data_IF_950304281070
#
_entry.id   IF_950304281070
#
_cell.length_a   1.000
_cell.length_b   1.000
_cell.length_c   1.000
_cell.angle_alpha   90.00
_cell.angle_beta   90.00
_cell.angle_gamma   90.00
#
_symmetry.space_group_name_H-M   'P 1'
#
loop_
_entity.id
_entity.type
_entity.pdbx_description
1 polymer ?
#
# COMPACT_ATOMS: atom_id res chain seq x y z
N UNK A 1 -24.85 4.52 29.76
CA UNK A 1 -24.14 4.25 29.27
C UNK A 1 -23.53 3.71 27.57
N UNK A 2 -23.07 4.77 26.98
CA UNK A 2 -22.51 4.27 25.83
C UNK A 2 -21.55 3.13 25.41
N UNK A 3 -21.95 1.95 24.68
CA UNK A 3 -20.38 1.27 24.28
C UNK A 3 -19.46 1.76 23.98
N UNK A 4 -18.29 1.78 24.44
CA UNK A 4 -16.70 2.28 23.41
C UNK A 4 -16.79 1.21 22.02
N UNK A 5 -17.14 2.08 21.23
CA UNK A 5 -17.22 1.79 19.69
C UNK A 5 -15.27 1.52 19.97
N UNK A 6 -14.72 0.36 19.84
CA UNK A 6 -13.68 -0.29 19.90
C UNK A 6 -13.59 0.19 17.96
N UNK A 7 -12.83 1.37 17.55
CA UNK A 7 -12.31 0.93 16.06
C UNK A 7 -11.31 0.23 16.44
N UNK A 8 -11.62 -0.78 15.55
CA UNK A 8 -10.79 -1.70 15.24
C UNK A 8 -9.53 -1.00 14.26
N UNK A 9 -8.66 -0.65 14.63
CA UNK A 9 -7.64 -0.60 14.19
C UNK A 9 -6.87 -1.56 12.75
N UNK A 10 -7.72 -1.86 11.89
CA UNK A 10 -7.90 -2.72 11.27
C UNK A 10 -7.09 -2.51 9.59
N UNK A 11 -6.58 -1.54 9.68
CA UNK A 11 -6.05 -1.51 8.24
C UNK A 11 -4.70 -0.57 8.34
N UNK A 12 -4.01 -0.52 9.24
CA UNK A 12 -2.87 -0.48 9.39
C UNK A 12 -2.05 -0.57 7.84
N UNK A 13 -1.65 0.40 7.26
CA UNK A 13 -0.62 0.68 6.29
C UNK A 13 0.63 -0.74 6.41
N UNK A 14 0.68 -1.41 5.25
CA UNK A 14 1.87 -2.40 5.37
C UNK A 14 3.10 -2.43 4.73
N UNK A 15 4.12 -2.22 5.43
CA UNK A 15 5.24 -1.81 4.32
C UNK A 15 5.36 -2.51 3.63
N UNK A 16 5.55 -2.32 2.02
CA UNK A 16 5.83 -3.33 1.03
C UNK A 16 6.77 -2.90 0.25
N UNK A 17 7.33 -3.45 -0.67
CA UNK A 17 8.50 -3.39 -1.33
C UNK A 17 7.65 -3.23 -3.00
N UNK A 18 7.77 -2.43 -3.85
CA UNK A 18 7.12 -2.06 -5.14
C UNK A 18 8.79 -2.05 -6.25
N UNK A 19 8.42 -3.04 -6.77
CA UNK A 19 9.14 -3.36 -8.14
C UNK A 19 8.73 -2.35 -9.17
N UNK A 20 9.41 -1.40 -9.42
CA UNK A 20 8.86 -0.01 -10.69
C UNK A 20 9.71 -0.41 -11.94
N UNK A 21 9.08 -0.10 -12.99
CA UNK A 21 9.85 -0.09 -14.31
C UNK A 21 10.59 1.53 -13.98
N UNK A 22 11.15 1.53 -15.23
CA UNK A 22 12.09 2.70 -15.04
C UNK A 22 11.42 4.38 -15.68
N UNK A 23 9.58 3.58 -16.13
CA UNK A 23 8.42 4.85 -16.37
C UNK A 23 7.71 4.87 -15.39
N UNK A 24 8.82 4.60 -13.72
CA UNK A 24 7.23 4.68 -12.94
C UNK A 24 5.89 3.98 -12.17
N UNK A 25 5.71 3.19 -13.20
CA UNK A 25 5.09 1.80 -13.45
C UNK A 25 5.11 0.77 -12.18
N UNK A 26 4.20 0.73 -11.30
CA UNK A 26 4.60 -0.99 -10.39
C UNK A 26 4.52 -2.25 -10.96
N UNK A 27 5.29 -2.61 -10.82
CA UNK A 27 5.59 -3.86 -12.34
C UNK A 27 5.36 -4.95 -11.13
N UNK A 28 5.71 -4.91 -9.91
CA UNK A 28 5.56 -6.03 -8.78
C UNK A 28 5.75 -5.63 -7.54
N UNK A 29 4.95 -6.24 -6.64
CA UNK A 29 4.83 -6.00 -5.20
C UNK A 29 5.66 -7.08 -4.38
N UNK A 30 6.48 -7.00 -3.28
CA UNK A 30 6.35 -7.86 -2.34
C UNK A 30 5.55 -7.75 -1.14
N UNK A 31 4.78 -8.30 -1.08
CA UNK A 31 4.12 -8.28 0.49
C UNK A 31 4.66 -8.95 1.51
N UNK A 32 5.43 -8.09 2.84
CA UNK A 32 5.88 -9.00 3.69
C UNK A 32 4.80 -10.46 4.19
N UNK A 33 5.56 -11.42 4.89
CA UNK A 33 4.75 -12.42 5.21
C UNK A 33 3.03 -12.86 6.52
N UNK A 34 2.75 -12.21 5.48
CA UNK A 34 1.24 -12.38 6.89
C UNK A 34 1.35 -13.64 7.90
N UNK A 35 1.33 -13.33 9.14
CA UNK A 35 1.76 -14.77 10.23
C UNK A 35 0.42 -15.50 9.80
N UNK A 36 0.36 -16.22 8.86
CA UNK A 36 -0.67 -17.23 8.71
C UNK A 36 -0.06 -18.61 9.75
N UNK A 37 -0.74 -18.87 10.74
CA UNK A 37 -0.42 -20.07 12.00
C UNK A 37 0.21 -21.07 11.54
N UNK A 38 0.10 -21.38 9.92
CA UNK A 38 0.65 -22.88 9.41
C UNK A 38 1.56 -23.06 8.05
N UNK A 39 1.88 -21.78 7.69
CA UNK A 39 2.42 -21.98 6.48
C UNK A 39 3.88 -21.31 6.55
N UNK A 40 5.34 -21.60 6.14
CA UNK A 40 6.24 -21.05 6.19
C UNK A 40 6.06 -19.63 5.69
N UNK A 41 6.76 -18.77 6.41
CA UNK A 41 7.14 -17.46 6.45
C UNK A 41 8.04 -17.04 4.35
N UNK A 42 6.82 -17.09 3.74
CA UNK A 42 7.57 -16.79 2.29
C UNK A 42 6.72 -15.05 2.41
N UNK A 43 7.62 -14.44 1.67
CA UNK A 43 7.72 -13.10 1.09
C UNK A 43 6.44 -13.50 -0.28
N UNK A 44 5.56 -12.89 -0.86
CA UNK A 44 4.81 -12.85 -1.60
C UNK A 44 4.90 -11.80 -2.59
N UNK A 45 5.58 -11.97 -3.64
CA UNK A 45 5.36 -11.75 -4.92
C UNK A 45 4.45 -11.58 -5.40
N UNK A 46 3.59 -10.14 -6.06
CA UNK A 46 2.25 -10.24 -6.57
C UNK A 46 3.03 -9.43 -7.70
N UNK A 47 2.58 -10.17 -8.99
CA UNK A 47 2.80 -9.10 -10.52
C UNK A 47 1.84 -8.19 -10.61
N UNK A 48 1.69 -6.87 -10.83
CA UNK A 48 0.92 -5.94 -11.16
C UNK A 48 0.22 -6.54 -12.47
N UNK A 49 -0.86 -6.25 -13.32
CA UNK A 49 -1.07 -6.57 -14.44
C UNK A 49 -1.68 -5.51 -14.94
N UNK A 50 -2.13 -4.63 -14.32
CA UNK A 50 -2.88 -3.22 -15.17
C UNK A 50 -2.97 -1.98 -13.61
N UNK A 51 -2.79 -0.87 -13.91
CA UNK A 51 -2.67 0.34 -13.05
C UNK A 51 -4.07 0.35 -13.33
N UNK A 52 -5.19 0.87 -12.58
CA UNK A 52 -6.54 1.46 -12.61
C UNK A 52 -6.76 3.04 -12.33
N UNK A 53 -5.94 3.54 -11.58
CA UNK A 53 -5.79 4.71 -11.26
C UNK A 53 -4.69 5.29 -10.19
N UNK A 54 -4.40 6.29 -10.10
CA UNK A 54 -3.39 6.94 -9.68
C UNK A 54 -3.46 8.14 -8.81
N UNK A 55 -3.33 8.75 -7.90
CA UNK A 55 -3.82 10.16 -7.71
C UNK A 55 -2.37 10.02 -6.52
N UNK A 56 -1.77 11.58 -6.31
CA UNK A 56 -1.43 12.02 -5.81
C UNK A 56 -2.10 13.21 -4.21
N UNK A 57 -1.63 12.79 -3.33
CA UNK A 57 -1.81 13.41 -2.05
C UNK A 57 -0.77 14.52 -1.74
N UNK A 58 -1.15 15.82 -1.69
CA UNK A 58 -0.13 16.78 -0.97
C UNK A 58 -0.95 17.08 0.73
N UNK A 59 -0.57 16.11 1.39
CA UNK A 59 -1.31 16.49 2.58
C UNK A 59 -0.33 17.42 3.30
N UNK A 60 -1.05 18.58 3.92
CA UNK A 60 -0.21 19.47 4.49
C UNK A 60 0.43 20.44 3.69
N UNK A 61 -0.03 21.02 2.88
CA UNK A 61 0.47 22.19 2.01
C UNK A 61 1.34 23.69 2.93
N UNK A 62 -0.16 23.48 4.29
CA UNK A 62 -0.15 24.68 5.04
C UNK A 62 0.85 24.41 6.39
N UNK A 63 1.43 23.28 6.99
CA UNK A 63 2.57 22.89 7.42
C UNK A 63 4.14 22.85 7.31
N UNK A 64 4.79 23.11 8.12
CA UNK A 64 6.13 22.96 8.14
C UNK A 64 7.09 21.75 7.30
N UNK A 65 6.21 20.73 7.43
CA UNK A 65 6.87 19.28 7.13
C UNK A 65 5.61 19.04 5.82
N UNK A 66 5.67 19.22 4.45
CA UNK A 66 4.60 18.93 3.79
C UNK A 66 5.00 17.58 3.59
N UNK A 67 3.78 16.84 3.64
CA UNK A 67 3.47 15.38 3.14
C UNK A 67 2.81 15.24 1.90
N UNK A 68 4.24 14.55 0.92
CA UNK A 68 3.32 14.15 -0.30
C UNK A 68 3.38 12.75 -0.31
N UNK A 69 2.01 12.50 -0.75
CA UNK A 69 2.10 10.86 -1.26
C UNK A 69 1.79 10.30 -2.27
N UNK A 70 2.37 9.37 -3.00
CA UNK A 70 1.51 8.95 -4.23
C UNK A 70 0.81 7.63 -4.14
N UNK A 71 -0.43 7.82 -4.46
CA UNK A 71 -1.32 6.40 -4.77
C UNK A 71 -1.38 5.72 -6.36
N UNK A 72 -1.30 4.74 -5.84
CA UNK A 72 -1.32 3.44 -7.25
C UNK A 72 -2.27 2.76 -7.29
N UNK A 73 -3.29 2.85 -7.27
CA UNK A 73 -4.44 1.49 -7.78
C UNK A 73 -4.09 0.45 -8.74
N UNK A 74 -3.20 -0.37 -8.27
CA UNK A 74 -3.36 -1.91 -9.25
C UNK A 74 -3.93 -2.85 -9.19
N UNK A 75 -4.20 -3.74 -10.41
CA UNK A 75 -4.43 -4.81 -10.21
C UNK A 75 -3.43 -5.70 -10.60
N UNK A 76 -3.77 -7.15 -9.41
CA UNK A 76 -2.57 -7.87 -9.72
C UNK A 76 -3.31 -9.26 -10.59
N UNK A 77 -2.31 -9.89 -11.22
CA UNK A 77 -2.30 -11.39 -11.55
C UNK A 77 -3.29 -12.10 -11.10
N UNK A 78 -3.84 -11.80 -9.70
CA UNK A 78 -4.61 -12.35 -9.38
C UNK A 78 -6.31 -11.86 -8.71
N UNK A 79 -6.11 -11.31 -10.03
CA UNK A 79 -7.17 -10.34 -10.48
C UNK A 79 -7.94 -9.05 -9.32
N UNK A 80 -7.19 -8.76 -8.26
CA UNK A 80 -7.33 -8.37 -6.79
C UNK A 80 -6.44 -6.72 -7.16
N UNK A 81 -7.63 -5.97 -7.12
CA UNK A 81 -7.20 -4.51 -6.52
C UNK A 81 -6.29 -4.28 -5.82
N UNK A 82 -5.59 -3.39 -5.91
CA UNK A 82 -4.75 -3.21 -4.27
C UNK A 82 -4.29 -1.88 -4.33
N UNK A 83 -4.63 -1.06 -3.51
CA UNK A 83 -4.24 0.37 -3.18
C UNK A 83 -2.61 0.39 -2.58
N UNK A 84 -1.81 0.94 -3.23
CA UNK A 84 -0.44 1.02 -3.05
C UNK A 84 -0.32 2.56 -2.83
N UNK A 85 1.03 2.87 -1.76
CA UNK A 85 0.72 4.57 -1.75
C UNK A 85 2.47 4.89 -1.42
N UNK A 86 3.49 5.43 -1.92
CA UNK A 86 4.80 6.17 -1.79
C UNK A 86 4.45 7.13 -1.38
N UNK A 87 5.39 7.08 0.09
CA UNK A 87 5.09 7.99 0.67
C UNK A 87 6.88 8.89 0.06
N UNK A 88 6.67 10.46 -0.38
CA UNK A 88 7.65 10.62 -1.32
C UNK A 88 9.03 11.65 -0.13
N UNK A 89 8.10 11.06 1.63
CA UNK A 89 9.24 11.90 2.36
C UNK A 89 10.41 10.93 3.13
N UNK A 90 10.28 9.61 2.93
CA UNK A 90 11.14 8.31 3.17
C UNK A 90 11.12 8.09 1.73
N UNK A 91 10.34 8.02 0.95
CA UNK A 91 10.60 7.34 -0.27
C UNK A 91 9.83 6.17 0.05
N UNK A 92 9.42 5.17 0.49
CA UNK A 92 8.90 3.96 1.29
C UNK A 92 7.43 3.93 0.74
N UNK A 93 7.12 2.64 0.56
CA UNK A 93 6.38 2.48 -0.35
C UNK A 93 5.15 1.23 1.01
N UNK A 94 3.78 1.65 1.23
CA UNK A 94 2.96 1.08 1.60
C UNK A 94 1.59 0.41 0.90
N UNK A 95 1.16 -0.84 1.44
CA UNK A 95 0.15 -1.34 0.89
C UNK A 95 -1.13 -0.90 1.98
N UNK A 96 -2.03 -0.49 1.29
CA UNK A 96 -3.27 -0.14 1.70
C UNK A 96 -4.30 -1.38 1.66
N UNK A 97 -4.40 -2.73 2.64
CA UNK A 97 -5.44 -3.05 2.49
C UNK A 97 -6.97 -2.62 2.62
N UNK A 98 -7.09 -2.79 1.59
CA UNK A 98 -8.67 -2.26 1.05
C UNK A 98 -9.77 -3.55 1.47
N UNK A 99 -10.47 -2.82 2.11
CA UNK A 99 -11.53 -3.38 3.40
C UNK A 99 -12.57 -4.56 2.71
#
# INVERSE_FOLDING_TARGET
>A
MPEGLKFRSLNLPVPIDVVEDGAERPLSISLPPTRSRRSIQKIRSLAITSINDLWQVDEEWWREHPISRRYYQVTTQDERRLTIFRDQLNGSWYWQKGG
#
